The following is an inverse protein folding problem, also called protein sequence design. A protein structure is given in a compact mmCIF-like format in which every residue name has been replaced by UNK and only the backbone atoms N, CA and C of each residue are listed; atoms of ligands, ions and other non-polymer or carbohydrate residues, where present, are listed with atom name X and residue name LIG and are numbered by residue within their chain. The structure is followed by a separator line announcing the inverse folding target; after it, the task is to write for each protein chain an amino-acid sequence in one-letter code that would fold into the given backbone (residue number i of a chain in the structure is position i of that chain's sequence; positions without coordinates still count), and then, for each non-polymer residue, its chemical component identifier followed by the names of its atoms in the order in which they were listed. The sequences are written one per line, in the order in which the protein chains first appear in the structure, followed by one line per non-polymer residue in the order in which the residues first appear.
data_IF_393955008044
#
_entry.id   IF_393955008044
#
_cell.length_a   1.000
_cell.length_b   1.000
_cell.length_c   1.000
_cell.angle_alpha   90.00
_cell.angle_beta   90.00
_cell.angle_gamma   90.00
#
_symmetry.space_group_name_H-M   'P 1'
#
loop_
_entity.id
_entity.type
_entity.pdbx_description
1 polymer ?
#
# COMPACT_ATOMS: atom_id res chain seq x y z
N UNK A 1 3.41 -6.84 -8.53
CA UNK A 1 2.45 -6.33 -7.38
C UNK A 1 1.28 -7.57 -7.54
N UNK A 2 0.85 -8.70 -8.26
CA UNK A 2 -0.14 -9.56 -8.35
C UNK A 2 0.69 -10.73 -7.25
N UNK A 3 2.28 -10.80 -7.23
CA UNK A 3 2.63 -11.96 -6.66
C UNK A 3 2.81 -11.16 -5.32
N UNK A 4 2.96 -9.82 -4.96
CA UNK A 4 2.77 -8.76 -3.34
C UNK A 4 1.35 -9.73 -3.12
N UNK A 5 0.46 -9.31 -4.26
CA UNK A 5 -1.08 -9.76 -2.72
C UNK A 5 -1.04 -11.06 -2.75
N UNK A 6 -1.13 -12.23 -3.73
CA UNK A 6 -0.78 -13.71 -3.70
C UNK A 6 0.11 -13.93 -2.58
N UNK A 7 1.16 -13.31 -2.17
CA UNK A 7 2.21 -13.51 -0.64
C UNK A 7 1.12 -13.25 0.67
N UNK A 8 0.33 -11.87 0.26
CA UNK A 8 -0.29 -11.68 1.66
C UNK A 8 -0.84 -11.98 1.87
N UNK A 9 -1.87 -12.93 0.91
CA UNK A 9 -3.15 -13.93 0.68
C UNK A 9 -2.17 -15.05 1.17
N UNK A 10 -1.39 -15.46 1.30
CA UNK A 10 -0.55 -16.86 1.87
C UNK A 10 -0.68 -16.91 3.33
N UNK A 11 0.17 -15.62 3.45
CA UNK A 11 0.40 -15.73 5.20
C UNK A 11 0.35 -15.00 5.94
N UNK A 12 -0.86 -14.02 5.40
CA UNK A 12 -1.76 -12.98 6.56
C UNK A 12 -3.20 -13.41 6.83
N UNK A 13 -3.06 -12.66 8.19
CA UNK A 13 -4.48 -12.63 8.56
C UNK A 13 -4.88 -11.33 8.95
N UNK A 14 -6.42 -10.75 8.73
CA UNK A 14 -6.46 -9.60 9.31
C UNK A 14 -5.74 -9.03 10.82
N UNK A 15 -5.44 -7.69 10.57
CA UNK A 15 -5.08 -7.53 11.99
C UNK A 15 -3.25 -7.74 12.09
N UNK A 16 -3.06 -8.48 11.07
CA UNK A 16 -1.52 -8.47 11.15
C UNK A 16 -0.50 -7.19 11.20
N UNK A 17 0.47 -7.13 11.67
CA UNK A 17 1.54 -5.44 11.48
C UNK A 17 2.71 -6.30 11.12
N UNK A 18 3.39 -6.00 10.23
CA UNK A 18 4.42 -5.83 9.75
C UNK A 18 5.21 -4.50 9.19
N UNK A 19 6.43 -4.80 9.52
CA UNK A 19 7.68 -4.07 9.49
C UNK A 19 8.26 -4.13 7.24
N UNK A 20 8.24 -3.11 6.71
CA UNK A 20 8.90 -3.05 5.56
C UNK A 20 10.14 -2.45 5.71
N UNK A 21 11.11 -2.70 5.04
CA UNK A 21 12.08 -1.92 4.10
C UNK A 21 12.56 -1.83 3.25
N UNK A 22 12.09 -0.77 2.40
CA UNK A 22 11.99 -0.32 1.40
C UNK A 22 12.94 0.41 0.35
N UNK A 23 13.50 0.27 -0.68
CA UNK A 23 14.26 1.72 -1.21
C UNK A 23 13.55 2.22 -2.55
N UNK A 24 13.54 3.43 -2.22
CA UNK A 24 13.08 4.55 -3.23
C UNK A 24 13.60 5.18 -3.32
N UNK A 25 13.64 6.00 -4.98
CA UNK A 25 14.66 7.02 -5.45
C UNK A 25 16.04 6.85 -5.17
N UNK A 26 16.28 5.87 -4.31
CA UNK A 26 18.02 5.64 -3.80
C UNK A 26 18.09 5.73 -2.22
N UNK A 27 16.68 6.52 -1.50
CA UNK A 27 17.23 6.14 -0.27
C UNK A 27 16.10 5.07 0.05
N UNK A 28 16.76 4.51 1.67
CA UNK A 28 16.18 3.15 2.21
C UNK A 28 15.53 3.80 3.44
N UNK A 29 14.27 3.61 2.99
CA UNK A 29 13.15 3.85 4.45
C UNK A 29 12.68 2.69 4.56
N UNK A 30 11.80 2.74 5.91
CA UNK A 30 11.36 1.86 6.41
C UNK A 30 9.74 2.44 7.05
N UNK A 31 8.93 1.38 6.78
CA UNK A 31 7.24 1.38 7.28
C UNK A 31 6.62 0.39 7.75
N UNK A 32 6.18 0.50 8.88
CA UNK A 32 5.40 -0.50 9.91
C UNK A 32 3.85 -0.73 9.58
N UNK A 33 3.06 -1.03 9.03
CA UNK A 33 2.10 -0.87 8.63
C UNK A 33 1.05 -1.79 9.18
N UNK A 34 -0.29 -1.80 9.40
CA UNK A 34 -1.12 -3.13 10.09
C UNK A 34 -2.47 -3.51 9.03
N UNK A 35 -2.19 -4.56 8.67
CA UNK A 35 -2.74 -5.06 7.41
C UNK A 35 -4.70 -5.52 7.65
N UNK A 36 -5.74 -4.82 6.97
CA UNK A 36 -6.76 -5.29 6.97
C UNK A 36 -7.50 -6.10 6.18
N UNK A 37 -7.80 -7.29 6.02
CA UNK A 37 -8.14 -7.61 4.81
C UNK A 37 -9.81 -8.11 5.13
N UNK A 38 -10.58 -7.51 4.21
CA UNK A 38 -12.27 -7.67 3.91
C UNK A 38 -12.19 -8.91 2.45
N UNK A 39 -11.94 -10.14 2.89
CA UNK A 39 -12.44 -11.40 2.02
C UNK A 39 -13.74 -10.74 0.97
N UNK A 40 -14.60 -10.76 1.78
CA UNK A 40 -16.51 -10.22 0.92
C UNK A 40 -16.28 -9.15 0.05
N UNK A 41 -15.79 -8.04 -0.17
CA UNK A 41 -15.19 -6.65 -0.70
C UNK A 41 -14.60 -7.13 -1.45
N UNK A 42 -13.26 -8.49 -1.66
CA UNK A 42 -12.02 -8.20 -2.35
C UNK A 42 -11.06 -7.67 -1.97
N UNK A 43 -10.74 -6.59 -0.80
CA UNK A 43 -10.04 -5.39 -0.44
C UNK A 43 -9.44 -5.78 0.85
N UNK A 44 -7.83 -5.61 0.38
CA UNK A 44 -6.81 -5.24 1.28
C UNK A 44 -6.62 -3.75 1.67
N UNK A 45 -6.48 -3.69 3.04
CA UNK A 45 -6.02 -2.25 3.13
C UNK A 45 -5.10 -2.18 4.09
N UNK A 46 -3.71 -1.32 3.85
CA UNK A 46 -2.66 -0.85 4.81
C UNK A 46 -2.76 0.06 5.28
N UNK A 47 -2.54 0.20 6.31
CA UNK A 47 -2.51 1.50 7.39
C UNK A 47 -1.61 1.89 8.08
N UNK A 48 -0.56 3.08 7.36
CA UNK A 48 0.61 3.06 8.05
C UNK A 48 0.71 3.57 9.56
N UNK A 49 1.38 2.78 10.76
CA UNK A 49 1.59 2.62 12.20
C UNK A 49 2.42 3.34 12.49
N UNK A 50 4.23 3.28 11.68
CA UNK A 50 5.30 3.78 12.02
C UNK A 50 5.65 3.90 10.73
N UNK A 51 6.95 4.81 10.52
CA UNK A 51 7.84 5.17 9.49
C UNK A 51 8.01 6.59 9.56
N UNK A 52 9.30 6.67 8.96
CA UNK A 52 10.23 7.89 9.19
C UNK A 52 9.78 8.88 7.85
N UNK A 53 9.47 8.96 6.73
CA UNK A 53 9.30 9.41 5.35
C UNK A 53 7.60 9.33 4.88
N UNK A 54 7.19 8.77 5.62
CA UNK A 54 5.39 8.58 5.24
C UNK A 54 5.15 9.47 6.28
N UNK A 55 5.08 8.71 7.66
CA UNK A 55 4.39 9.90 8.78
C UNK A 55 5.14 11.28 8.68
N UNK A 56 6.15 11.53 8.57
CA UNK A 56 6.18 12.71 8.65
C UNK A 56 6.27 13.59 7.93
N UNK A 57 5.59 13.17 6.70
CA UNK A 57 4.66 14.51 5.84
C UNK A 57 3.01 14.22 6.21
N UNK A 58 2.65 13.17 6.18
CA UNK A 58 1.34 12.42 6.42
C UNK A 58 1.13 12.44 7.74
N UNK A 59 -0.23 12.45 8.33
CA UNK A 59 -0.54 12.82 9.40
C UNK A 59 -1.47 11.14 9.85
N UNK A 60 -1.61 10.78 8.69
CA UNK A 60 -2.22 9.04 8.31
C UNK A 60 -2.31 8.77 7.05
N UNK A 61 -1.75 7.49 6.97
CA UNK A 61 -1.88 7.06 5.12
C UNK A 61 -2.30 5.62 5.21
N UNK A 62 -3.26 5.33 4.32
CA UNK A 62 -3.82 4.21 4.76
C UNK A 62 -4.15 4.17 2.90
N UNK A 63 -3.58 2.44 2.52
CA UNK A 63 -3.22 2.25 1.05
C UNK A 63 -5.00 1.11 0.78
N UNK A 64 -5.55 1.23 -0.30
CA UNK A 64 -6.37 0.33 -0.61
C UNK A 64 -6.27 -0.68 -1.70
N UNK A 65 -6.14 -1.48 -1.53
CA UNK A 65 -6.11 -2.57 -2.76
C UNK A 65 -7.09 -3.21 -3.60
N UNK A 66 -7.89 -2.92 -4.31
CA UNK A 66 -9.21 -3.74 -4.47
C UNK A 66 -9.16 -4.63 -5.66
N UNK A 67 -9.46 -6.28 -5.38
CA UNK A 67 -9.63 -6.71 -6.66
C UNK A 67 -10.66 -7.14 -7.78
N UNK A 68 -11.10 -6.91 -8.71
CA UNK A 68 -12.10 -6.76 -9.63
C UNK A 68 -11.40 -8.38 -10.43
N UNK A 69 -12.10 -9.23 -9.94
CA UNK A 69 -12.15 -10.34 -11.14
C UNK A 69 -12.45 -10.61 -12.47
N UNK A 70 -11.60 -10.44 -13.33
CA UNK A 70 -12.52 -10.55 -15.00
C UNK A 70 -12.02 -11.91 -16.04
N UNK A 71 -13.33 -12.33 -16.49
CA UNK A 71 -12.67 -13.30 -17.19
C UNK A 71 -11.38 -14.04 -17.69
N UNK A 72 -10.44 -13.25 -17.90
CA UNK A 72 -8.81 -12.85 -18.30
C UNK A 72 -8.33 -12.26 -17.58
N UNK A 73 -7.53 -12.77 -16.08
CA UNK A 73 -7.24 -11.93 -15.19
C UNK A 73 -7.97 -10.95 -14.07
N UNK A 74 -7.37 -10.24 -13.71
CA UNK A 74 -8.18 -8.88 -12.78
C UNK A 74 -7.67 -7.98 -13.03
N UNK A 75 -8.14 -6.99 -12.34
CA UNK A 75 -7.97 -5.38 -12.11
C UNK A 75 -7.89 -4.96 -11.20
N UNK A 76 -6.60 -4.74 -10.78
CA UNK A 76 -6.15 -3.91 -9.16
C UNK A 76 -6.30 -2.55 -9.20
N UNK A 77 -7.63 -1.92 -8.25
CA UNK A 77 -7.84 -0.62 -8.31
C UNK A 77 -6.72 -0.15 -7.13
N UNK A 78 -6.21 0.57 -6.95
CA UNK A 78 -5.11 1.11 -5.75
C UNK A 78 -6.44 2.72 -4.83
N UNK A 79 -6.28 2.42 -4.03
CA UNK A 79 -6.41 3.91 -3.29
C UNK A 79 -5.57 4.16 -2.21
N UNK A 80 -5.64 5.18 -2.34
CA UNK A 80 -4.27 5.77 -1.43
C UNK A 80 -5.46 7.16 -0.59
N UNK A 81 -5.67 6.64 0.99
CA UNK A 81 -6.37 7.51 1.89
C UNK A 81 -4.79 8.45 2.63
N UNK A 82 -5.15 10.19 2.41
CA UNK A 82 -3.93 10.10 3.34
C UNK A 82 -4.66 11.73 3.68
N UNK A 83 -3.96 11.84 5.74
CA UNK A 83 -4.35 13.06 6.15
C UNK A 83 -2.76 13.63 6.00
N UNK A 84 -2.62 15.36 5.11
CA UNK A 84 -1.35 15.97 4.91
C UNK A 84 -1.24 16.52 6.48
N UNK A 85 -0.26 16.59 6.92
CA UNK A 85 0.60 17.31 8.09
C UNK A 85 -0.03 18.81 7.70
N UNK A 86 0.44 19.63 6.69
CA UNK A 86 0.69 20.80 6.08
C UNK A 86 -0.42 20.77 4.80
N UNK A 87 -0.99 22.23 4.71
CA UNK A 87 -2.39 21.94 3.47
C UNK A 87 -1.05 21.87 2.19
N UNK A 88 -0.31 22.40 2.78
CA UNK A 88 0.68 23.08 1.00
C UNK A 88 1.72 21.48 0.99
N UNK A 89 1.83 20.59 1.58
CA UNK A 89 2.31 19.82 1.44
C UNK A 89 1.85 18.62 -0.18
N UNK A 90 2.86 18.19 -0.91
CA UNK A 90 2.21 17.75 -1.89
C UNK A 90 1.46 16.09 -2.07
N UNK A 91 0.81 15.59 -3.15
CA UNK A 91 0.69 14.64 -3.02
C UNK A 91 1.19 13.80 -2.83
N UNK A 92 0.62 12.41 -2.51
CA UNK A 92 1.94 11.20 -2.30
C UNK A 92 2.31 10.65 -3.73
N UNK A 93 1.90 11.39 -4.66
CA UNK A 93 2.12 10.48 -6.11
C UNK A 93 3.17 9.93 -6.16
N UNK A 94 4.59 10.08 -5.47
CA UNK A 94 6.12 8.96 -5.43
C UNK A 94 5.32 7.71 -4.90
N UNK A 95 4.87 7.23 -4.25
CA UNK A 95 3.89 6.08 -3.61
C UNK A 95 3.51 5.92 -4.63
N UNK A 96 2.08 6.37 -5.51
CA UNK A 96 1.26 5.99 -6.12
C UNK A 96 2.09 5.50 -7.17
N UNK A 97 3.14 6.14 -7.74
CA UNK A 97 4.28 5.72 -8.96
C UNK A 97 4.38 4.52 -8.79
N UNK A 98 5.16 4.36 -7.35
CA UNK A 98 6.03 2.81 -7.20
C UNK A 98 4.97 1.88 -7.23
N UNK A 99 3.72 1.94 -6.89
CA UNK A 99 2.96 0.68 -7.52
C UNK A 99 2.71 0.44 -8.13
N UNK A 100 2.48 1.39 -8.94
CA UNK A 100 2.66 1.49 -10.64
C UNK A 100 2.91 0.65 -11.07
N UNK A 101 4.76 1.13 -11.26
CA UNK A 101 5.39 0.27 -11.63
C UNK A 101 5.75 -1.35 -11.41
N UNK A 102 5.10 -1.64 -9.98
CA UNK A 102 5.40 -2.75 -9.27
C UNK A 102 4.01 -3.73 -10.41
N UNK A 103 3.64 -3.08 -11.21
CA UNK A 103 1.99 -3.50 -11.97
C UNK A 103 3.15 -3.90 -12.67
N UNK A 104 3.82 -2.96 -14.19
CA UNK A 104 4.43 -3.24 -15.14
C UNK A 104 5.69 -4.20 -15.53
N UNK A 105 5.44 -4.52 -14.55
CA UNK A 105 7.63 -5.62 -14.59
C UNK A 105 7.09 -6.47 -14.79
N UNK A 106 5.50 -7.39 -15.02
CA UNK A 106 5.44 -8.45 -15.46
C UNK A 106 4.43 -8.41 -16.69
#
# INVERSE_FOLDING_TARGET
MYMMLRYMKVTETSGSVKLWKYTLDGNVETLKEKVEIDEANKLVSLTALEGSHVLEKYKSCKIIFQVTPKSEGGLVKITLEYRRLNENDPPPHKYIRFFGQCHSRY
#
